data_IF_991619914774
#
_entry.id   IF_991619914774
#
_cell.length_a   1.000
_cell.length_b   1.000
_cell.length_c   1.000
_cell.angle_alpha   90.00
_cell.angle_beta   90.00
_cell.angle_gamma   90.00
#
_symmetry.space_group_name_H-M   'P 1'
#
loop_
_entity.id
_entity.type
_entity.pdbx_description
1 polymer ?
#
# COMPACT_ATOMS: atom_id res chain seq x y z
N UNK A 1 -12.78 -9.80 -22.55
CA UNK A 1 -13.98 -9.25 -22.09
C UNK A 1 -13.29 -7.82 -21.10
N UNK A 2 -13.77 -6.69 -21.65
CA UNK A 2 -13.66 -5.86 -21.18
C UNK A 2 -13.25 -5.80 -19.59
N UNK A 3 -12.24 -4.58 -19.18
CA UNK A 3 -12.13 -4.83 -17.66
C UNK A 3 -12.81 -3.44 -17.21
N UNK A 4 -12.72 -2.28 -17.73
CA UNK A 4 -13.15 -1.02 -17.69
C UNK A 4 -14.56 -0.92 -17.19
N UNK A 5 -14.36 -0.18 -15.18
CA UNK A 5 -15.95 -0.54 -14.74
C UNK A 5 -16.40 0.72 -15.36
N UNK A 6 -17.35 1.20 -14.85
CA UNK A 6 -18.25 2.53 -15.23
C UNK A 6 -18.17 3.68 -14.48
N UNK A 7 -17.54 2.86 -12.94
CA UNK A 7 -17.17 4.32 -12.04
C UNK A 7 -16.26 4.10 -10.76
N UNK A 8 -15.70 4.54 -10.15
CA UNK A 8 -14.88 4.56 -9.10
C UNK A 8 -16.32 3.19 -8.00
N UNK A 9 -17.40 3.93 -7.54
CA UNK A 9 -18.56 3.16 -6.82
C UNK A 9 -19.01 1.89 -7.18
N UNK A 10 -19.14 1.96 -8.15
CA UNK A 10 -18.98 0.57 -8.75
C UNK A 10 -18.01 -0.62 -8.93
N UNK A 11 -17.00 -0.07 -8.91
CA UNK A 11 -15.92 -0.93 -8.91
C UNK A 11 -15.60 -1.19 -7.43
N UNK A 12 -15.74 -1.06 -7.02
CA UNK A 12 -15.32 -0.91 -5.10
C UNK A 12 -17.01 -1.63 -4.45
N UNK A 13 -18.01 -1.70 -5.45
CA UNK A 13 -19.43 -1.79 -4.54
C UNK A 13 -19.30 -3.27 -3.86
N UNK A 14 -18.71 -4.16 -4.13
CA UNK A 14 -18.73 -5.83 -3.40
C UNK A 14 -17.50 -5.71 -2.03
N UNK A 15 -17.08 -4.38 -2.22
CA UNK A 15 -16.16 -4.56 -0.65
C UNK A 15 -17.34 -4.09 0.17
N UNK A 16 -17.20 -5.32 1.26
CA UNK A 16 -18.18 -5.42 2.66
C UNK A 16 -17.39 -5.35 4.00
N UNK A 17 -18.27 -5.22 4.86
CA UNK A 17 -17.31 -5.33 6.33
C UNK A 17 -16.37 -6.37 6.42
N UNK A 18 -15.16 -6.27 7.11
CA UNK A 18 -14.72 -7.23 7.46
C UNK A 18 -13.34 -7.52 6.68
N UNK A 19 -13.16 -6.94 5.37
CA UNK A 19 -12.84 -7.44 4.10
C UNK A 19 -11.15 -6.46 4.75
N UNK A 20 -10.20 -7.47 4.33
CA UNK A 20 -8.78 -7.44 4.16
C UNK A 20 -8.34 -6.90 2.54
N UNK A 21 -7.84 -5.43 2.50
CA UNK A 21 -7.94 -4.37 1.80
C UNK A 21 -6.08 -4.25 1.49
N UNK A 22 -5.83 -4.58 0.70
CA UNK A 22 -4.10 -4.23 -0.13
C UNK A 22 -3.99 -2.72 -0.83
N UNK A 23 -3.51 -1.84 -0.23
CA UNK A 23 -3.82 -0.59 -0.73
C UNK A 23 -2.23 -0.09 -1.33
N UNK A 24 -1.89 0.24 -2.39
CA UNK A 24 -0.70 0.72 -3.27
C UNK A 24 -0.31 1.98 -3.04
N UNK A 25 1.11 2.02 -3.06
CA UNK A 25 1.49 3.89 -2.99
C UNK A 25 2.81 3.44 -1.83
N UNK A 26 3.54 4.62 -1.78
CA UNK A 26 4.35 4.85 -0.45
C UNK A 26 4.49 6.55 -0.23
N UNK A 27 4.24 6.68 0.79
CA UNK A 27 3.87 7.78 1.13
C UNK A 27 2.20 8.51 0.41
N UNK A 28 2.46 9.58 -0.37
CA UNK A 28 1.65 10.07 -1.42
C UNK A 28 1.94 9.51 -2.56
N UNK A 29 2.82 9.01 -2.75
CA UNK A 29 3.27 8.48 -4.37
C UNK A 29 2.60 7.70 -4.79
N UNK A 30 1.98 7.64 -5.64
CA UNK A 30 1.18 6.19 -6.12
C UNK A 30 -0.30 5.16 -5.70
N UNK A 31 -0.68 6.46 -4.72
CA UNK A 31 -2.01 6.07 -3.59
C UNK A 31 -3.22 6.29 -4.99
N UNK A 32 -4.13 5.13 -4.48
CA UNK A 32 -5.67 5.31 -5.43
C UNK A 32 -6.27 6.00 -4.66
N UNK A 33 -6.06 7.33 -4.85
CA UNK A 33 -7.09 8.71 -4.19
C UNK A 33 -8.93 8.06 -4.29
N UNK A 34 -9.28 7.91 -5.66
CA UNK A 34 -10.15 7.70 -5.81
C UNK A 34 -11.04 6.35 -5.37
N UNK A 35 -9.92 5.51 -5.46
CA UNK A 35 -10.56 4.17 -4.97
C UNK A 35 -11.21 4.22 -3.48
N UNK A 36 -10.35 5.04 -2.84
CA UNK A 36 -10.14 5.51 -1.36
C UNK A 36 -11.13 5.81 -1.23
N UNK A 37 -11.63 6.95 -1.92
CA UNK A 37 -12.80 7.76 -2.07
C UNK A 37 -14.03 7.30 -2.06
N UNK A 38 -13.87 6.34 -2.85
CA UNK A 38 -15.21 5.39 -3.26
C UNK A 38 -15.76 4.33 -2.30
N UNK A 39 -14.59 3.61 -1.63
CA UNK A 39 -14.52 2.91 -0.35
C UNK A 39 -15.03 3.80 0.50
N UNK A 40 -14.60 5.23 1.04
CA UNK A 40 -15.31 5.74 2.00
C UNK A 40 -17.09 5.69 1.89
N UNK A 41 -16.97 6.40 0.38
CA UNK A 41 -18.65 6.62 0.18
C UNK A 41 -19.74 5.09 0.40
N UNK A 42 -18.93 4.01 0.30
CA UNK A 42 -19.71 2.42 0.40
C UNK A 42 -19.92 2.73 1.44
N UNK A 43 -19.26 2.94 3.00
CA UNK A 43 -19.48 2.49 4.77
C UNK A 43 -19.11 1.62 4.94
N UNK A 44 -18.01 0.77 3.87
CA UNK A 44 -17.78 -0.34 4.96
C UNK A 44 -16.66 -0.50 5.91
N UNK A 45 -17.03 -0.82 6.86
CA UNK A 45 -16.55 -0.88 7.97
C UNK A 45 -15.38 -2.28 8.58
N UNK A 46 -14.69 -1.93 9.88
CA UNK A 46 -13.85 -3.51 10.06
C UNK A 46 -12.98 -3.72 9.42
N UNK A 47 -12.60 -2.90 9.01
CA UNK A 47 -11.39 -3.21 7.50
C UNK A 47 -9.66 -3.67 7.85
N UNK A 48 -9.33 -4.80 7.18
CA UNK A 48 -7.81 -4.68 7.53
C UNK A 48 -7.05 -3.93 6.55
N UNK A 49 -6.31 -3.50 6.58
CA UNK A 49 -5.76 -2.34 5.82
C UNK A 49 -4.40 -2.89 5.58
N UNK A 50 -3.49 -3.25 4.42
CA UNK A 50 -2.68 -3.30 4.31
C UNK A 50 -1.80 -2.37 3.03
N UNK A 51 -0.67 -1.54 3.43
CA UNK A 51 -0.33 -0.36 3.06
C UNK A 51 1.20 -0.32 3.65
N UNK A 52 2.47 0.35 2.81
CA UNK A 52 3.77 0.53 2.85
C UNK A 52 3.70 1.46 3.79
N UNK A 53 2.69 2.59 3.90
CA UNK A 53 2.62 3.97 4.94
C UNK A 53 1.31 3.85 5.04
N UNK A 54 0.99 5.03 6.25
CA UNK A 54 -0.44 5.51 6.88
C UNK A 54 -0.28 7.20 5.96
N UNK A 55 0.92 7.26 6.06
CA UNK A 55 1.22 8.63 5.46
C UNK A 55 0.42 9.91 6.41
N UNK A 56 0.70 11.28 5.90
CA UNK A 56 0.63 11.86 6.88
C UNK A 56 -1.01 12.51 7.82
N UNK A 57 -1.74 12.91 8.20
CA UNK A 57 -2.81 13.35 8.82
C UNK A 57 -3.67 13.69 7.14
N UNK A 58 -3.23 14.37 6.29
CA UNK A 58 -4.15 14.58 5.42
C UNK A 58 -4.19 13.06 4.04
N UNK A 59 -3.78 12.10 4.50
CA UNK A 59 -3.58 10.74 3.80
C UNK A 59 -5.14 10.57 3.77
N UNK A 60 -4.62 9.64 2.51
CA UNK A 60 -6.77 8.80 1.98
C UNK A 60 -6.54 7.69 2.97
N UNK A 61 -5.21 7.04 3.80
CA UNK A 61 -5.80 6.15 4.89
C UNK A 61 -6.14 6.38 6.15
N UNK A 62 -5.74 7.89 6.96
CA UNK A 62 -6.19 8.76 7.73
C UNK A 62 -7.46 8.85 7.79
N UNK A 63 -8.03 9.27 6.39
CA UNK A 63 -9.67 9.58 6.51
C UNK A 63 -10.41 8.15 6.69
N UNK A 64 -10.02 6.97 6.38
CA UNK A 64 -10.58 5.61 6.81
C UNK A 64 -10.39 5.59 8.18
N UNK A 65 -9.43 6.16 8.95
CA UNK A 65 -8.83 5.51 10.45
C UNK A 65 -10.24 6.97 11.03
N UNK A 66 -10.44 7.89 10.69
CA UNK A 66 -11.07 9.33 11.19
C UNK A 66 -12.56 8.85 10.95
N UNK A 67 -13.41 7.88 10.20
CA UNK A 67 -14.13 7.44 9.30
C UNK A 67 -14.84 6.09 10.68
N UNK A 68 -13.87 5.75 11.38
CA UNK A 68 -14.19 4.26 12.25
C UNK A 68 -14.24 3.15 11.01
N UNK A 69 -13.58 3.47 9.81
CA UNK A 69 -13.72 2.08 9.12
C UNK A 69 -12.05 0.88 9.30
N UNK A 70 -11.67 1.39 9.84
CA UNK A 70 -10.17 0.33 10.10
C UNK A 70 -10.37 -0.41 11.93
N UNK A 71 -9.97 -1.64 11.16
CA UNK A 71 -9.76 -2.54 12.45
C UNK A 71 -8.64 -2.84 12.64
N UNK A 72 -7.84 -2.78 11.88
CA UNK A 72 -6.58 -3.49 11.94
C UNK A 72 -5.88 -2.81 10.35
N UNK A 73 -4.68 -2.35 10.64
CA UNK A 73 -3.16 -2.04 9.97
C UNK A 73 -2.21 -3.03 10.07
N UNK A 74 -1.65 -3.14 8.99
CA UNK A 74 -0.36 -3.71 8.41
C UNK A 74 0.44 -2.99 7.96
N UNK A 75 1.59 -2.39 8.54
CA UNK A 75 2.45 -1.04 7.69
C UNK A 75 3.70 -1.65 8.25
N UNK A 76 4.82 -0.60 7.24
CA UNK A 76 5.60 -0.49 7.35
C UNK A 76 6.54 0.62 8.65
N UNK A 77 5.83 1.44 7.96
CA UNK A 77 5.74 3.10 8.97
C UNK A 77 4.73 3.79 8.80
N UNK A 78 4.14 4.02 10.08
CA UNK A 78 3.01 4.76 10.06
C UNK A 78 2.83 5.85 9.87
N UNK A 79 4.14 6.55 9.90
CA UNK A 79 4.75 8.21 9.88
C UNK A 79 4.06 9.61 10.80
N UNK A 80 3.87 10.48 10.32
CA UNK A 80 3.87 11.91 11.05
C UNK A 80 2.17 12.10 11.13
N UNK A 81 1.63 11.05 11.68
CA UNK A 81 0.13 10.70 11.71
C UNK A 81 -0.47 10.96 12.95
N UNK A 82 -1.44 11.54 13.36
CA UNK A 82 -1.15 11.94 15.00
C UNK A 82 -2.56 11.43 14.85
N UNK A 83 -3.80 11.20 13.91
CA UNK A 83 -4.48 10.39 14.15
C UNK A 83 -4.85 8.61 14.16
N UNK A 84 -3.50 8.57 13.88
CA UNK A 84 -3.32 7.05 13.45
C UNK A 84 -2.69 6.69 15.28
N UNK A 85 -1.74 7.74 15.49
CA UNK A 85 -1.38 7.54 16.96
C UNK A 85 -2.41 7.34 18.08
N UNK A 86 -3.69 8.21 18.14
CA UNK A 86 -4.52 8.27 19.45
C UNK A 86 -5.85 6.93 19.14
N UNK A 87 -5.66 6.63 17.39
CA UNK A 87 -6.40 5.40 17.59
C UNK A 87 -5.81 3.97 17.61
N UNK A 88 -3.85 3.89 17.38
CA UNK A 88 -3.34 2.79 18.13
C UNK A 88 -3.60 2.91 19.57
N UNK A 89 -2.90 4.10 20.39
CA UNK A 89 -3.02 3.71 21.70
C UNK A 89 -4.00 4.14 22.71
N UNK A 90 -5.17 4.05 22.21
CA UNK A 90 -6.61 4.49 22.58
C UNK A 90 -7.25 3.09 22.35
N UNK A 91 -6.55 2.21 22.11
CA UNK A 91 -6.92 0.68 21.69
C UNK A 91 -8.29 0.79 20.38
N UNK A 92 -8.60 1.42 19.92
CA UNK A 92 -9.20 1.47 18.69
C UNK A 92 -9.02 0.70 17.46
N UNK A 93 -7.93 0.73 17.41
CA UNK A 93 -7.04 -0.83 16.38
C UNK A 93 -5.87 -1.11 16.20
N UNK A 94 -6.16 -2.08 15.63
CA UNK A 94 -4.61 -3.09 15.87
C UNK A 94 -3.40 -2.78 15.38
N UNK A 95 -2.05 -3.26 15.14
CA UNK A 95 -1.19 -2.48 14.61
C UNK A 95 -0.34 -3.99 14.21
N UNK A 96 0.22 -4.17 12.90
CA UNK A 96 1.21 -4.71 12.99
C UNK A 96 2.57 -3.83 12.36
N UNK A 97 3.87 -3.63 12.67
CA UNK A 97 4.75 -3.43 12.12
C UNK A 97 5.27 -3.98 11.66
N UNK A 98 5.48 -3.78 10.47
CA UNK A 98 6.07 -5.02 9.28
C UNK A 98 7.53 -4.34 9.08
N UNK A 99 9.15 -4.99 8.78
CA UNK A 99 10.06 -3.93 8.02
C UNK A 99 9.55 -4.27 6.50
N UNK A 100 9.73 -3.11 6.14
CA UNK A 100 9.43 -3.13 4.74
C UNK A 100 9.43 -4.00 3.42
N UNK A 101 10.97 -3.87 3.62
CA UNK A 101 11.57 -5.31 2.57
C UNK A 101 10.70 -6.42 2.76
N UNK A 102 10.43 -7.08 4.00
CA UNK A 102 9.69 -7.87 4.43
C UNK A 102 8.37 -7.73 4.19
N UNK A 103 7.57 -6.77 4.31
CA UNK A 103 6.21 -6.52 3.97
C UNK A 103 5.86 -6.47 2.04
N UNK A 104 6.62 -5.84 1.59
CA UNK A 104 6.44 -6.30 -0.11
C UNK A 104 7.05 -7.82 -0.10
N UNK A 105 7.99 -8.62 0.22
CA UNK A 105 8.17 -9.31 0.03
C UNK A 105 6.65 -10.47 0.63
N UNK A 106 6.27 -10.65 1.87
CA UNK A 106 5.27 -10.89 2.14
C UNK A 106 4.02 -10.87 0.93
N UNK A 107 3.76 -10.04 0.76
CA UNK A 107 2.67 -9.44 -0.60
C UNK A 107 3.38 -10.05 -1.93
N UNK A 108 4.57 -10.02 -2.36
CA UNK A 108 5.04 -10.91 -3.16
C UNK A 108 4.73 -12.34 -3.19
N UNK A 109 5.22 -12.75 -2.46
CA UNK A 109 4.96 -14.85 -2.14
C UNK A 109 3.58 -14.90 -1.98
N UNK A 110 2.66 -14.08 -1.23
CA UNK A 110 1.41 -14.50 -1.34
C UNK A 110 1.00 -13.89 -2.76
N UNK A 111 0.99 -12.94 -3.34
CA UNK A 111 0.37 -13.50 -4.92
C UNK A 111 0.87 -14.41 -5.76
N UNK A 112 2.14 -15.22 -5.51
CA UNK A 112 3.16 -16.19 -6.05
C UNK A 112 2.30 -17.41 -5.31
N UNK A 113 1.44 -17.96 -4.49
CA UNK A 113 1.08 -18.95 -3.96
C UNK A 113 2.50 -19.69 -2.61
N UNK A 114 3.43 -19.02 -2.21
CA UNK A 114 4.34 -19.02 -1.62
C UNK A 114 3.63 -18.75 -0.11
N UNK A 115 3.74 -19.48 0.88
CA UNK A 115 2.98 -19.58 1.86
C UNK A 115 3.48 -18.93 3.31
N UNK A 116 4.66 -18.80 3.41
CA UNK A 116 5.91 -18.56 3.91
C UNK A 116 7.46 -18.13 3.33
N UNK A 117 8.13 -17.83 3.52
CA UNK A 117 9.89 -17.57 3.26
C UNK A 117 10.98 -17.24 4.72
N UNK A 118 12.02 -17.11 4.65
CA UNK A 118 12.82 -16.84 5.49
C UNK A 118 13.52 -15.65 4.95
N UNK A 119 13.96 -14.77 5.81
CA UNK A 119 14.37 -13.96 5.40
C UNK A 119 15.48 -13.08 7.10
N UNK A 120 16.57 -12.63 6.76
CA UNK A 120 17.49 -12.16 7.47
C UNK A 120 16.98 -11.20 8.56
N UNK A 121 16.33 -9.86 7.93
CA UNK A 121 15.51 -9.01 8.26
C UNK A 121 14.48 -8.96 9.80
N UNK A 122 15.03 -8.50 10.64
CA UNK A 122 14.67 -8.79 11.79
C UNK A 122 15.49 -9.72 13.19
N UNK A 123 16.15 -10.34 12.85
CA UNK A 123 17.47 -10.84 13.60
C UNK A 123 17.79 -10.35 14.35
N UNK A 124 17.89 -10.52 15.69
CA UNK A 124 18.10 -10.12 16.96
C UNK A 124 17.60 -9.33 17.37
N UNK A 125 15.51 -8.81 16.89
CA UNK A 125 15.37 -7.61 17.28
C UNK A 125 14.24 -7.85 18.13
N UNK A 126 13.00 -7.29 18.45
CA UNK A 126 12.06 -7.67 18.44
C UNK A 126 11.09 -7.48 18.04
N UNK A 127 11.18 -7.79 16.59
CA UNK A 127 10.42 -8.62 15.50
C UNK A 127 10.39 -9.97 15.53
N UNK A 128 12.01 -10.29 15.55
CA UNK A 128 11.88 -12.00 15.98
C UNK A 128 11.70 -12.73 17.30
N UNK A 129 11.54 -11.35 18.12
CA UNK A 129 11.73 -12.06 19.89
C UNK A 129 10.76 -12.27 20.04
N UNK A 130 9.19 -11.21 19.46
CA UNK A 130 7.78 -11.03 19.36
C UNK A 130 8.27 -10.14 20.89
N UNK A 131 6.63 -9.21 21.66
CA UNK A 131 6.83 -8.41 22.46
C UNK A 131 6.43 -7.01 21.94
N UNK A 132 6.05 -6.88 20.67
CA UNK A 132 5.73 -5.83 20.31
C UNK A 132 4.63 -5.31 20.75
N UNK A 133 3.89 -4.23 21.09
CA UNK A 133 2.56 -4.30 21.82
C UNK A 133 2.19 -4.39 19.91
N UNK A 134 1.03 -4.86 19.75
CA UNK A 134 0.10 -4.56 18.46
C UNK A 134 -1.06 -4.12 18.94
N UNK A 135 -1.81 -4.34 19.96
CA UNK A 135 -3.30 -3.72 20.49
C UNK A 135 -2.89 -3.23 21.89
N UNK A 136 -3.32 -1.76 22.31
CA UNK A 136 -3.66 -1.32 23.45
C UNK A 136 -4.76 -1.55 24.31
N UNK A 137 -5.03 -1.03 25.49
CA UNK A 137 -6.30 -1.72 26.40
C UNK A 137 -6.80 -0.10 26.42
N UNK A 138 -7.88 -0.49 25.90
CA UNK A 138 -8.70 0.74 25.89
C UNK A 138 -8.48 1.61 27.84
N UNK A 139 -8.25 2.70 26.84
CA UNK A 139 -8.24 4.00 28.51
C UNK A 139 -6.81 3.39 29.63
N UNK A 140 -6.59 2.28 28.68
CA UNK A 140 -5.59 1.34 30.25
C UNK A 140 -3.98 1.77 29.76
N UNK A 141 -3.40 2.97 28.85
CA UNK A 141 -2.26 3.09 29.01
C UNK A 141 -1.11 2.04 28.56
N UNK A 142 -1.78 0.88 28.81
CA UNK A 142 -1.32 -0.57 28.43
C UNK A 142 -1.71 -1.18 27.38
N UNK A 143 -0.39 -2.23 26.87
CA UNK A 143 -0.70 -2.89 25.88
C UNK A 143 -1.33 -4.15 25.82
N UNK A 144 -2.97 -4.15 25.20
CA UNK A 144 -3.41 -5.81 25.45
C UNK A 144 -3.25 -6.74 24.65
N UNK A 145 -2.40 -6.75 23.96
CA UNK A 145 -2.02 -7.48 22.86
C UNK A 145 -0.85 -7.14 22.24
N UNK A 146 0.36 -8.35 22.21
CA UNK A 146 1.73 -8.39 21.95
C UNK A 146 2.15 -9.25 20.73
N UNK A 147 2.92 -8.90 19.58
CA UNK A 147 3.32 -9.69 18.54
C UNK A 147 4.12 -11.00 19.47
N UNK A 148 3.83 -12.08 18.41
CA UNK A 148 4.18 -13.38 19.06
C UNK A 148 5.71 -13.47 18.22
N UNK A 149 6.73 -14.62 19.07
CA UNK A 149 7.97 -14.64 18.28
C UNK A 149 8.05 -15.57 17.19
N UNK A 150 8.51 -14.77 15.75
CA UNK A 150 9.27 -15.42 15.03
C UNK A 150 9.90 -16.75 14.83
N UNK A 151 9.34 -17.75 13.82
CA UNK A 151 10.59 -19.24 14.14
C UNK A 151 11.83 -18.39 12.94
N UNK A 152 13.09 -19.07 13.61
CA UNK A 152 14.09 -18.99 13.57
C UNK A 152 14.80 -20.04 12.97
N UNK A 153 15.57 -20.09 11.54
CA UNK A 153 16.38 -21.25 10.95
C UNK A 153 17.52 -20.64 10.73
N UNK A 154 18.43 -21.58 11.02
CA UNK A 154 20.13 -21.27 10.41
C UNK A 154 19.98 -21.81 8.98
N UNK A 155 20.82 -20.95 8.10
CA UNK A 155 21.50 -21.59 6.57
C UNK A 155 22.66 -21.09 6.91
N UNK A 156 23.87 -21.77 5.85
CA UNK A 156 24.98 -21.24 6.05
C UNK A 156 25.67 -20.57 7.06
N UNK A 157 25.51 -20.64 8.17
CA UNK A 157 26.46 -19.86 9.33
C UNK A 157 25.39 -18.64 9.94
N UNK A 158 23.98 -18.39 9.27
CA UNK A 158 23.43 -16.85 9.36
C UNK A 158 21.81 -17.67 10.04
N UNK A 159 21.63 -16.84 10.92
CA UNK A 159 19.84 -17.10 11.26
C UNK A 159 19.04 -16.15 10.04
N UNK A 160 17.94 -16.71 10.28
CA UNK A 160 16.55 -16.04 9.78
C UNK A 160 15.36 -16.40 9.87
N UNK A 161 14.35 -15.81 9.88
CA UNK A 161 13.14 -15.29 10.11
C UNK A 161 12.50 -16.20 9.45
N UNK A 162 11.31 -16.88 9.78
CA UNK A 162 10.23 -17.30 8.40
C UNK A 162 9.11 -16.19 8.96
N UNK A 163 8.91 -15.56 8.03
CA UNK A 163 7.48 -14.85 7.86
C UNK A 163 6.80 -15.15 6.67
N UNK A 164 5.56 -15.33 7.64
CA UNK A 164 4.05 -15.40 6.43
C UNK A 164 3.62 -14.45 5.73
N UNK A 165 3.47 -15.73 4.10
CA UNK A 165 2.81 -14.05 3.76
C UNK A 165 1.47 -13.61 3.46
N UNK A 166 1.23 -12.51 2.69
CA UNK A 166 0.19 -11.93 3.18
C UNK A 166 -0.64 -11.61 1.77
N UNK A 167 -1.96 -12.36 1.86
CA UNK A 167 -3.07 -12.05 0.52
C UNK A 167 -4.24 -11.28 1.07
N UNK A 168 -4.98 -10.58 0.12
CA UNK A 168 -5.95 -9.66 0.59
C UNK A 168 -7.13 -9.76 -0.32
N UNK A 169 -8.28 -10.11 0.34
CA UNK A 169 -9.55 -9.98 -0.33
C UNK A 169 -9.50 -9.26 -1.86
N UNK A 170 -8.97 -7.93 -1.13
CA UNK A 170 -9.42 -6.61 -2.68
C UNK A 170 -7.96 -6.05 -2.36
N UNK A 171 -7.86 -5.51 -3.62
CA UNK A 171 -6.40 -4.26 -3.48
C UNK A 171 -7.56 -3.15 -4.49
N UNK A 172 -6.19 -2.28 -3.79
CA UNK A 172 -6.71 -0.98 -4.58
C UNK A 172 -5.19 -0.64 -4.97
N UNK A 173 -5.10 -0.16 -6.07
CA UNK A 173 -4.10 0.25 -7.31
C UNK A 173 -3.87 1.28 -8.09
N UNK A 174 -2.96 2.29 -8.14
CA UNK A 174 -2.71 3.19 -9.12
C UNK A 174 -1.61 2.82 -10.50
N UNK A 175 -2.33 3.21 -11.45
CA UNK A 175 -1.02 3.13 -12.38
C UNK A 175 -1.09 4.10 -13.64
N UNK A 176 -0.12 4.58 -14.37
CA UNK A 176 -0.01 5.52 -15.55
C UNK A 176 -1.69 5.00 -16.34
N UNK A 177 -1.02 4.14 -17.26
CA UNK A 177 -2.05 4.26 -18.27
C UNK A 177 -2.72 2.07 -17.93
N UNK A 178 -3.53 1.92 -18.37
CA UNK A 178 -4.39 0.65 -18.52
C UNK A 178 -4.73 0.45 -19.88
N UNK A 179 -4.60 -0.53 -20.65
CA UNK A 179 -5.41 -1.24 -21.73
C UNK A 179 -6.96 -2.04 -21.10
N UNK A 180 -7.68 -2.30 -22.21
CA UNK A 180 -9.06 -2.37 -21.84
C UNK A 180 -9.23 -3.59 -21.73
N UNK A 181 -7.76 -4.74 -21.37
CA UNK A 181 -7.55 -5.94 -20.76
C UNK A 181 -7.20 -6.08 -19.60
N UNK A 182 -6.35 -4.81 -18.86
CA UNK A 182 -6.16 -4.72 -17.91
C UNK A 182 -4.71 -4.71 -17.57
N UNK A 183 -3.83 -4.73 -18.91
CA UNK A 183 -2.21 -4.75 -18.33
C UNK A 183 -1.95 -3.13 -18.30
N UNK A 184 -0.67 -2.92 -17.33
CA UNK A 184 -0.90 -1.71 -16.64
C UNK A 184 0.94 -1.07 -16.91
N UNK A 185 0.78 0.27 -16.87
CA UNK A 185 1.84 1.06 -17.02
C UNK A 185 2.35 1.87 -16.10
N UNK A 186 2.85 1.83 -15.20
CA UNK A 186 2.80 2.53 -13.82
C UNK A 186 4.43 4.12 -14.51
N UNK A 187 4.11 4.41 -13.86
CA UNK A 187 5.08 6.21 -14.08
C UNK A 187 6.01 6.23 -12.99
N UNK A 188 7.37 6.44 -12.93
CA UNK A 188 8.23 6.88 -11.79
C UNK A 188 8.30 6.05 -10.74
N UNK A 189 8.30 6.60 -9.82
CA UNK A 189 8.98 6.35 -8.61
C UNK A 189 7.16 5.61 -8.04
N UNK A 190 5.88 5.96 -8.64
CA UNK A 190 4.87 5.81 -8.49
C UNK A 190 4.47 3.97 -8.37
N UNK A 191 5.06 3.17 -9.13
CA UNK A 191 5.32 2.12 -8.94
C UNK A 191 5.05 1.23 -7.93
N UNK A 192 5.71 1.80 -7.24
CA UNK A 192 6.41 1.08 -5.70
C UNK A 192 5.98 -0.36 -5.14
N UNK A 193 4.69 0.14 -4.77
CA UNK A 193 4.08 -1.64 -3.80
C UNK A 193 2.61 -1.53 -4.71
N UNK A 194 2.03 -0.91 -5.80
CA UNK A 194 1.12 -1.29 -6.36
C UNK A 194 0.90 -2.54 -6.79
N UNK A 195 2.08 -3.07 -7.71
CA UNK A 195 2.17 -4.49 -8.45
C UNK A 195 1.87 -5.18 -7.20
N UNK A 196 2.45 -5.17 -5.89
CA UNK A 196 2.97 -6.33 -5.50
C UNK A 196 1.40 -6.29 -3.96
N UNK A 197 0.74 -5.07 -4.24
CA UNK A 197 -0.76 -5.45 -3.59
C UNK A 197 -1.47 -6.12 -4.44
N UNK A 198 -1.67 -5.20 -5.94
CA UNK A 198 -2.60 -5.83 -7.06
C UNK A 198 -2.05 -8.09 -7.45
N UNK A 199 -1.08 -8.00 -7.31
CA UNK A 199 -0.79 -9.66 -7.32
C UNK A 199 -1.27 -10.39 -5.65
N UNK A 200 -1.35 -10.00 -4.52
CA UNK A 200 -1.40 -10.31 -3.86
C UNK A 200 -3.12 -10.52 -3.43
N UNK A 201 -3.97 -9.85 -3.97
CA UNK A 201 -5.65 -10.01 -3.54
C UNK A 201 -6.39 -10.61 -4.60
N UNK A 202 -7.53 -10.77 -4.44
CA UNK A 202 -8.22 -11.59 -4.95
C UNK A 202 -8.75 -11.10 -6.15
N UNK A 203 -9.51 -9.85 -5.72
CA UNK A 203 -9.61 -8.86 -6.47
C UNK A 203 -9.16 -7.65 -6.60
N UNK A 204 -8.57 -7.23 -7.67
CA UNK A 204 -7.54 -6.15 -7.73
C UNK A 204 -8.05 -5.02 -8.32
N UNK A 205 -8.15 -3.82 -8.05
CA UNK A 205 -9.00 -2.75 -8.60
C UNK A 205 -8.41 -1.40 -9.01
N UNK A 206 -7.90 -0.89 -10.44
CA UNK A 206 -6.71 -0.25 -10.38
C UNK A 206 -7.83 1.42 -10.97
N UNK A 207 -7.22 2.03 -10.71
CA UNK A 207 -7.48 3.77 -10.99
C UNK A 207 -6.33 3.93 -12.37
N UNK A 208 -6.83 4.89 -13.48
CA UNK A 208 -5.62 4.73 -14.07
C UNK A 208 -5.77 6.70 -14.88
N UNK A 209 -4.56 6.97 -14.68
CA UNK A 209 -4.93 8.27 -15.68
C UNK A 209 -5.65 8.38 -17.11
N UNK A 210 -5.30 7.44 -17.90
CA UNK A 210 -5.63 7.10 -19.09
C UNK A 210 -5.62 5.51 -19.69
N UNK A 211 -6.71 5.44 -20.17
CA UNK A 211 -7.28 3.86 -20.99
C UNK A 211 -7.00 3.72 -22.01
N UNK A 212 -6.42 2.93 -22.69
CA UNK A 212 -5.74 3.02 -24.45
C UNK A 212 -6.66 1.33 -24.69
N UNK A 213 -7.20 1.50 -25.86
CA UNK A 213 -7.01 -0.13 -26.22
C UNK A 213 -6.09 -1.34 -26.09
N UNK A 214 -6.17 -2.36 -26.10
CA UNK A 214 -5.88 -3.57 -26.31
C UNK A 214 -4.59 -3.65 -26.95
N UNK A 215 -3.48 -3.71 -27.00
CA UNK A 215 -2.27 -3.89 -27.78
C UNK A 215 -1.99 -1.89 -28.09
N UNK A 216 -2.76 -1.07 -27.09
CA UNK A 216 -2.13 0.11 -26.80
C UNK A 216 -1.07 0.70 -25.89
N UNK A 217 -0.43 -0.62 -25.28
CA UNK A 217 0.82 -0.52 -25.02
C UNK A 217 1.41 -1.71 -24.98
N UNK A 218 2.72 -1.65 -25.63
CA UNK A 218 3.84 -2.48 -26.32
C UNK A 218 4.10 -3.58 -25.21
N UNK A 219 3.64 -4.73 -25.83
CA UNK A 219 4.04 -6.17 -24.97
C UNK A 219 5.27 -5.64 -23.73
N UNK A 220 6.50 -5.17 -24.61
CA UNK A 220 7.49 -5.20 -23.71
C UNK A 220 7.51 -4.03 -22.48
N UNK A 221 6.84 -3.02 -22.68
CA UNK A 221 6.36 -2.13 -21.63
C UNK A 221 5.17 -2.25 -20.69
N UNK A 222 4.60 -3.61 -20.87
CA UNK A 222 3.97 -4.23 -19.72
C UNK A 222 4.39 -4.03 -18.74
N UNK A 223 4.21 -3.45 -17.17
CA UNK A 223 4.49 -3.64 -15.97
C UNK A 223 3.99 -4.66 -15.06
N UNK A 224 2.83 -4.37 -15.29
CA UNK A 224 1.74 -5.49 -14.87
C UNK A 224 0.66 -6.14 -15.70
N UNK A 225 0.91 -7.18 -16.14
CA UNK A 225 0.16 -7.77 -17.15
C UNK A 225 -1.42 -8.28 -16.29
N UNK A 226 -1.97 -7.92 -17.38
CA UNK A 226 -3.95 -7.39 -17.02
C UNK A 226 -4.56 -9.27 -16.32
N UNK A 227 -3.56 -10.03 -16.18
CA UNK A 227 -4.18 -11.47 -15.19
C UNK A 227 -4.48 -10.79 -13.99
N UNK A 228 -3.36 -10.06 -13.36
CA UNK A 228 -3.64 -9.94 -11.92
C UNK A 228 -4.75 -8.58 -11.64
N UNK A 229 -4.97 -8.04 -12.62
CA UNK A 229 -6.20 -7.11 -12.35
C UNK A 229 -7.51 -7.64 -12.61
N UNK A 230 -8.54 -7.31 -12.15
CA UNK A 230 -10.21 -7.78 -11.96
C UNK A 230 -11.06 -6.35 -12.55
N UNK A 231 -10.55 -5.03 -12.29
CA UNK A 231 -11.76 -3.79 -12.68
C UNK A 231 -10.26 -2.45 -13.10
N UNK A 232 -10.46 -1.83 -13.60
CA UNK A 232 -9.52 -0.55 -14.10
C UNK A 232 -10.81 0.67 -14.23
N UNK A 233 -10.55 1.56 -13.49
CA UNK A 233 -11.26 2.67 -13.27
C UNK A 233 -10.52 4.12 -13.91
N UNK A 234 -11.60 4.37 -15.28
CA UNK A 234 -10.26 5.82 -15.94
C UNK A 234 -11.26 6.82 -15.17
N UNK A 235 -9.89 7.99 -14.95
CA UNK A 235 -10.13 8.78 -14.58
C UNK A 235 -9.84 10.30 -15.22
N UNK A 236 -9.94 10.16 -16.51
CA UNK A 236 -10.15 10.79 -17.97
C UNK A 236 -9.16 11.96 -17.37
N UNK A 237 -8.08 11.59 -16.95
CA UNK A 237 -6.70 12.80 -17.11
C UNK A 237 -6.68 13.13 -15.29
N UNK A 238 -7.62 13.24 -14.77
CA UNK A 238 -8.13 13.36 -13.61
C UNK A 238 -7.53 13.13 -12.10
N UNK A 239 -6.11 13.26 -12.27
CA UNK A 239 -5.32 12.26 -11.68
C UNK A 239 -4.78 13.17 -10.73
N UNK A 240 -5.20 13.22 -8.84
CA UNK A 240 -4.45 13.61 -8.08
C UNK A 240 -3.00 13.57 -7.84
N UNK A 241 -2.00 14.31 -7.82
CA UNK A 241 -0.37 14.24 -7.33
C UNK A 241 -0.09 15.17 -6.29
N UNK A 242 -0.58 14.93 -5.34
CA UNK A 242 0.39 15.69 -4.09
C UNK A 242 1.91 15.57 -3.80
N UNK A 243 2.49 16.37 -3.42
CA UNK A 243 3.76 16.65 -3.12
C UNK A 243 3.82 16.40 -1.71
N UNK A 244 4.35 16.07 -0.63
CA UNK A 244 4.23 15.58 0.61
C UNK A 244 5.24 16.93 1.03
N UNK A 245 6.71 16.85 0.47
CA UNK A 245 7.63 17.65 0.54
C UNK A 245 8.18 18.18 -0.25
N UNK A 246 7.82 19.58 -0.57
CA UNK A 246 8.15 20.41 -1.92
C UNK A 246 9.87 21.34 -1.30
N UNK A 247 10.69 20.98 -1.84
CA UNK A 247 12.27 20.93 -1.90
C UNK A 247 12.77 22.05 -2.59
N UNK A 248 12.61 23.05 -3.19
CA UNK A 248 13.16 24.03 -3.93
C UNK A 248 14.44 24.45 -3.90
N UNK A 249 15.56 24.44 -4.84
CA UNK A 249 16.94 25.35 -4.66
C UNK A 249 16.83 26.31 -5.02
N UNK A 250 17.37 27.66 -4.44
CA UNK A 250 16.95 29.08 -5.15
C UNK A 250 18.20 28.64 -6.45
N UNK A 251 17.99 29.66 -7.48
CA UNK A 251 18.60 28.99 -8.56
C UNK A 251 20.19 29.81 -8.34
N UNK A 252 20.71 29.23 -8.85
CA UNK A 252 22.63 29.20 -9.00
C UNK A 252 22.88 30.65 -9.59
N UNK A 253 22.87 32.04 -8.69
CA UNK A 253 23.26 33.32 -9.43
C UNK A 253 23.97 33.27 -10.65
N UNK A 254 24.09 33.47 -12.19
CA UNK A 254 24.68 32.98 -13.02
C UNK A 254 25.86 33.87 -12.71
N UNK A 255 26.77 33.52 -12.59
CA UNK A 255 28.14 34.15 -12.25
C UNK A 255 28.51 34.80 -13.34
N UNK A 256 28.77 36.15 -13.75
CA UNK A 256 29.47 37.14 -14.34
C UNK A 256 30.72 36.83 -14.63
N UNK A 257 30.97 35.88 -15.33
CA UNK A 257 32.57 35.86 -16.55
C UNK A 257 32.80 36.67 -17.11
N UNK A 258 33.77 37.89 -16.15
CA UNK A 258 34.64 38.70 -16.58
C UNK A 258 35.86 37.92 -17.39
N UNK A 259 35.64 37.21 -18.43
CA UNK A 259 37.44 37.05 -19.12
C UNK A 259 37.79 38.15 -19.22
N UNK A 260 38.61 38.57 -18.68
CA UNK A 260 39.92 39.93 -18.57
C UNK A 260 41.11 39.06 -19.06
N UNK A 261 41.64 39.62 -20.44
CA UNK A 261 42.62 39.28 -20.84
C UNK A 261 43.74 38.52 -20.21
#
# INVERSE_FOLDING_TARGET
>A
MSKIAESAGAAVADITDGRTIAIGGFGLCGTPSALIEALLQSGATDLHIITNNCGPDSSDVTRLLRAGRVRRVSASYIGDNSEFLNSYLGGAITVDLIPQGTLAEKLRSGGAGIPAFYTPTGVGTAVAQGGIPVRYGSGSGFAAEYSAPRHVAEFDGREYLLERSLTADFALVRAETADTIGNLRFRGAARNFNPLCAMAARVAIVEVQEVVEAGGIPPDDVHLPGVFISRVVDLGGRMRKPIERLRTTDPVPAGGGSHGL
#
